data_IF_356803340362
#
_entry.id   IF_356803340362
#
_cell.length_a   1.000
_cell.length_b   1.000
_cell.length_c   1.000
_cell.angle_alpha   90.00
_cell.angle_beta   90.00
_cell.angle_gamma   90.00
#
_symmetry.space_group_name_H-M   'P 1'
#
loop_
_entity.id
_entity.type
_entity.pdbx_description
1 polymer ?
#
# COMPACT_ATOMS: atom_id res chain seq x y z
N UNK A 1 -6.94 25.01 2.51
CA UNK A 1 -5.20 24.90 2.58
C UNK A 1 -5.62 23.19 2.76
N UNK A 2 -4.59 23.03 1.36
CA UNK A 2 -4.76 21.61 0.61
C UNK A 2 -3.68 21.61 -0.20
N UNK A 3 -2.06 21.87 0.98
CA UNK A 3 -1.06 21.59 0.21
C UNK A 3 -0.35 20.86 1.19
N UNK A 4 0.11 19.86 1.52
CA UNK A 4 0.56 19.08 2.48
C UNK A 4 -0.04 17.83 2.04
N UNK A 5 -0.54 17.09 1.58
CA UNK A 5 0.33 15.44 1.16
C UNK A 5 0.53 14.93 0.63
N UNK A 6 0.66 15.70 -0.87
CA UNK A 6 1.99 15.63 -1.57
C UNK A 6 3.50 15.42 -0.98
N UNK A 7 3.64 16.58 -0.26
CA UNK A 7 5.12 16.83 0.10
C UNK A 7 5.38 15.13 0.88
N UNK A 8 4.65 14.58 1.77
CA UNK A 8 4.85 13.40 2.80
C UNK A 8 5.58 12.51 1.58
N UNK A 9 5.19 12.10 0.72
CA UNK A 9 4.82 11.06 -0.70
C UNK A 9 6.16 10.99 -1.04
N UNK A 10 7.15 12.84 -1.83
CA UNK A 10 8.02 12.93 -2.16
C UNK A 10 9.05 11.69 -2.47
N UNK A 11 9.36 11.87 -3.56
CA UNK A 11 10.03 10.24 -3.57
C UNK A 11 10.01 8.58 -3.03
N UNK A 12 8.92 8.52 -3.27
CA UNK A 12 7.93 7.79 -3.10
C UNK A 12 7.06 7.08 -4.65
N UNK A 13 7.46 6.01 -4.78
CA UNK A 13 6.34 5.39 -6.51
C UNK A 13 5.25 4.98 -5.93
N UNK A 14 4.45 4.50 -6.55
CA UNK A 14 3.19 3.74 -6.28
C UNK A 14 3.57 2.25 -6.69
N UNK A 15 3.15 1.43 -5.98
CA UNK A 15 3.16 0.33 -5.88
C UNK A 15 1.74 -0.52 -6.46
N UNK A 16 0.98 -0.36 -6.09
CA UNK A 16 -0.30 -0.75 -6.04
C UNK A 16 -1.28 -0.09 -5.80
N UNK A 17 -2.53 0.17 -6.18
CA UNK A 17 -4.07 0.82 -5.74
C UNK A 17 -4.71 -0.47 -5.83
N UNK A 18 -5.40 -0.60 -4.44
CA UNK A 18 -6.91 -1.45 -3.85
C UNK A 18 -7.69 -0.30 -3.70
N UNK A 19 -8.98 -0.88 -4.16
CA UNK A 19 -9.83 -0.04 -3.77
C UNK A 19 -10.04 1.16 -2.44
N UNK A 20 -9.47 0.69 -1.13
CA UNK A 20 -9.67 1.12 0.03
C UNK A 20 -8.58 1.93 0.13
N UNK A 21 -7.01 1.67 -0.14
CA UNK A 21 -5.77 1.86 -0.02
C UNK A 21 -4.96 1.90 -0.99
N UNK A 22 -3.88 2.80 -1.33
CA UNK A 22 -2.76 2.43 -2.17
C UNK A 22 -1.38 2.19 -1.04
N UNK A 23 -0.53 1.24 -1.99
CA UNK A 23 0.62 1.31 -0.99
C UNK A 23 1.45 2.25 -2.27
N UNK A 24 2.43 2.77 -2.02
CA UNK A 24 4.01 3.28 -2.05
C UNK A 24 5.18 3.24 -1.77
N UNK A 25 6.19 3.01 -2.34
CA UNK A 25 7.47 2.71 -1.81
C UNK A 25 8.45 3.49 -1.91
N UNK A 26 9.50 4.27 -1.34
CA UNK A 26 10.85 4.55 -2.12
C UNK A 26 12.11 3.88 -2.18
N UNK A 27 12.93 4.29 -2.31
CA UNK A 27 14.36 3.61 -2.91
C UNK A 27 15.15 2.75 -1.89
N UNK A 28 14.63 2.81 -0.67
CA UNK A 28 15.57 2.53 0.80
C UNK A 28 14.06 1.52 1.46
N UNK A 29 13.20 0.90 0.70
CA UNK A 29 12.37 -0.24 0.60
C UNK A 29 11.48 0.24 2.26
N UNK A 30 11.31 1.81 2.60
CA UNK A 30 10.31 2.34 2.98
C UNK A 30 8.42 2.29 2.20
N UNK A 31 7.90 1.64 3.21
CA UNK A 31 6.48 1.51 2.37
C UNK A 31 5.40 2.31 3.39
N UNK A 32 4.70 2.95 2.53
CA UNK A 32 3.60 3.94 3.11
C UNK A 32 2.40 3.41 2.17
N UNK A 33 1.39 3.31 3.26
CA UNK A 33 0.13 2.74 3.03
C UNK A 33 -0.94 3.73 3.19
N UNK A 34 -1.88 4.54 2.24
CA UNK A 34 -2.61 5.62 2.36
C UNK A 34 -3.75 5.05 2.08
N UNK A 35 -4.74 5.51 2.85
CA UNK A 35 -6.24 4.83 2.73
C UNK A 35 -6.57 5.96 1.84
N UNK A 36 -7.93 5.58 0.93
CA UNK A 36 -8.86 6.31 0.28
C UNK A 36 -9.90 7.45 1.17
N UNK A 37 -9.70 8.36 0.25
CA UNK A 37 -10.33 9.42 0.51
C UNK A 37 -11.98 9.06 1.83
N UNK A 38 -12.94 8.15 0.93
CA UNK A 38 -13.63 7.50 1.39
C UNK A 38 -13.50 6.68 2.92
N UNK A 39 -12.46 6.28 3.25
CA UNK A 39 -12.15 5.81 4.57
C UNK A 39 -11.56 6.59 5.54
N UNK A 40 -10.70 7.87 4.91
CA UNK A 40 -10.20 8.74 5.76
C UNK A 40 -11.24 9.72 6.44
N UNK A 41 -12.44 10.02 5.49
CA UNK A 41 -13.62 10.94 5.78
C UNK A 41 -14.29 9.70 6.63
N UNK A 42 -14.47 8.80 6.29
CA UNK A 42 -15.82 7.77 7.24
C UNK A 42 -14.79 7.57 9.09
N UNK A 43 -13.93 7.37 9.12
CA UNK A 43 -12.98 6.61 9.85
C UNK A 43 -11.82 7.34 10.45
N UNK A 44 -11.52 8.54 10.34
CA UNK A 44 -10.23 9.48 10.17
C UNK A 44 -8.92 8.66 10.77
N UNK A 45 -8.94 7.69 9.71
CA UNK A 45 -7.76 7.17 9.35
C UNK A 45 -6.23 7.54 8.90
N UNK A 46 -5.25 7.26 9.27
CA UNK A 46 -4.09 8.07 9.13
C UNK A 46 -2.79 7.20 8.32
N UNK A 47 -2.29 7.96 7.65
CA UNK A 47 -1.03 7.09 6.73
C UNK A 47 -0.17 6.00 7.74
N UNK A 48 -0.29 4.95 7.21
CA UNK A 48 0.40 3.98 8.35
C UNK A 48 2.14 3.78 6.83
N UNK A 49 3.41 4.00 7.99
CA UNK A 49 4.54 3.74 7.45
C UNK A 49 5.23 2.51 7.83
N UNK A 50 5.66 1.96 7.11
CA UNK A 50 6.55 0.78 7.08
C UNK A 50 8.09 0.84 6.65
N UNK A 51 8.91 0.21 7.82
CA UNK A 51 10.18 -0.11 7.09
C UNK A 51 10.29 -2.05 6.51
N UNK A 52 10.20 -2.22 5.57
CA UNK A 52 10.63 -3.21 5.45
C UNK A 52 12.37 -3.76 5.21
N UNK A 53 12.31 -5.23 5.05
CA UNK A 53 13.79 -5.60 4.39
C UNK A 53 13.61 -5.90 3.14
N UNK A 54 15.07 -5.93 2.58
CA UNK A 54 15.12 -5.68 1.03
C UNK A 54 13.95 -7.36 0.71
N UNK A 55 14.16 -8.26 1.63
CA UNK A 55 13.28 -9.23 1.13
C UNK A 55 11.85 -9.52 1.25
N UNK A 56 11.74 -8.51 2.40
CA UNK A 56 10.34 -8.59 2.87
C UNK A 56 9.74 -7.62 1.64
N UNK A 57 10.22 -6.58 1.30
CA UNK A 57 9.65 -5.85 -0.17
C UNK A 57 9.92 -6.38 -1.92
N UNK A 58 10.70 -7.75 -2.11
CA UNK A 58 10.84 -8.34 -3.02
C UNK A 58 9.68 -9.17 -2.98
N UNK A 59 9.38 -10.00 -1.98
CA UNK A 59 7.86 -10.57 -1.68
C UNK A 59 6.65 -9.89 -1.56
N UNK A 60 6.53 -8.76 -1.33
CA UNK A 60 5.61 -7.81 -1.15
C UNK A 60 5.51 -7.72 -2.86
N UNK A 61 6.28 -7.14 -3.83
CA UNK A 61 6.42 -6.45 -5.16
C UNK A 61 6.02 -7.98 -6.19
N UNK A 62 6.24 -9.20 -5.49
CA UNK A 62 5.70 -10.21 -6.19
C UNK A 62 4.54 -10.44 -6.36
N UNK A 63 3.95 -10.51 -4.69
CA UNK A 63 2.55 -10.62 -4.72
C UNK A 63 1.86 -9.54 -5.39
N UNK A 64 2.12 -8.52 -5.44
CA UNK A 64 1.61 -7.52 -6.11
C UNK A 64 1.09 -8.03 -7.08
N UNK A 65 2.44 -8.19 -7.90
CA UNK A 65 2.37 -8.25 -9.64
C UNK A 65 1.39 -9.31 -9.62
N UNK A 66 1.13 -10.77 -9.01
CA UNK A 66 0.24 -11.35 -9.00
C UNK A 66 -1.15 -10.77 -9.00
N UNK A 67 -1.22 -9.83 -8.19
CA UNK A 67 -2.80 -9.22 -7.99
C UNK A 67 -3.13 -8.84 -9.14
N UNK A 68 -2.27 -7.71 -9.72
CA UNK A 68 -2.53 -6.98 -11.37
C UNK A 68 -3.51 -8.16 -12.18
N UNK A 69 -2.28 -8.91 -12.23
CA UNK A 69 -2.96 -10.66 -13.06
C UNK A 69 -3.57 -11.09 -12.84
N UNK A 70 -3.88 -11.27 -11.90
CA UNK A 70 -5.24 -12.26 -10.92
C UNK A 70 -6.97 -11.65 -11.61
N UNK A 71 -7.67 -12.68 -11.66
CA UNK A 71 -9.19 -12.80 -11.98
C UNK A 71 -9.32 -12.03 -10.76
N UNK A 72 -10.60 -11.30 -10.65
CA UNK A 72 -11.29 -10.57 -9.64
C UNK A 72 -11.72 -11.40 -8.28
N UNK A 73 -12.12 -12.75 -8.52
CA UNK A 73 -11.68 -13.81 -7.07
C UNK A 73 -10.32 -13.82 -6.56
N UNK A 74 -9.33 -14.22 -7.51
CA UNK A 74 -8.07 -14.19 -6.77
C UNK A 74 -7.38 -12.87 -6.11
N UNK A 75 -7.69 -11.52 -6.63
CA UNK A 75 -7.64 -10.33 -6.64
C UNK A 75 -7.69 -10.40 -5.29
N UNK A 76 -8.87 -10.74 -4.46
CA UNK A 76 -9.65 -10.29 -3.61
C UNK A 76 -8.73 -11.12 -2.38
N UNK A 77 -8.36 -12.86 -2.74
CA UNK A 77 -7.75 -13.38 -1.88
C UNK A 77 -6.22 -12.89 -2.07
N UNK A 78 -5.86 -12.33 -2.69
CA UNK A 78 -4.06 -12.01 -2.77
C UNK A 78 -4.13 -11.11 -1.86
N UNK A 79 -5.34 -9.60 -2.33
CA UNK A 79 -4.98 -8.45 -1.18
C UNK A 79 -5.26 -8.91 0.25
N UNK A 80 -6.18 -9.77 0.44
CA UNK A 80 -5.87 -10.30 1.64
C UNK A 80 -4.99 -10.57 2.65
N UNK A 81 -4.34 -11.21 2.00
CA UNK A 81 -2.98 -11.81 1.90
C UNK A 81 -2.08 -11.37 2.52
N UNK A 82 -1.82 -9.99 1.25
CA UNK A 82 -1.13 -8.79 1.58
C UNK A 82 -1.56 -8.18 2.62
N UNK A 83 -2.83 -7.53 3.61
CA UNK A 83 -2.88 -7.28 3.87
C UNK A 83 -2.32 -7.84 5.41
N UNK A 84 -2.26 -9.03 5.65
CA UNK A 84 -2.61 -9.92 7.00
C UNK A 84 -1.17 -10.09 6.94
N UNK A 85 -0.25 -10.11 6.65
CA UNK A 85 1.07 -10.80 5.94
C UNK A 85 2.19 -9.55 6.53
N UNK A 86 1.87 -8.16 5.51
CA UNK A 86 2.49 -7.34 5.42
C UNK A 86 2.10 -5.80 6.11
N UNK A 87 0.68 -5.81 6.47
CA UNK A 87 0.15 -4.58 7.00
C UNK A 87 -0.63 -4.72 8.34
N UNK A 88 -0.39 -5.60 8.48
CA UNK A 88 -1.43 -6.25 10.23
C UNK A 88 -0.14 -5.75 11.24
N UNK A 89 0.46 -5.06 11.24
CA UNK A 89 1.07 -4.28 12.34
C UNK A 89 0.58 -3.47 13.41
#
# INVERSE_FOLDING_TARGET
MTHDLDSEIMGYKLLVDFPDFALYADEHDNLVQRYSMDLVAKYDLEDKKYKFSPEMMAYLKNYIVQYKEAESEKKQIIKRYIEQQFLKQ
#
